data_IF_956314148244
#
_entry.id   IF_956314148244
#
_cell.length_a   1.000
_cell.length_b   1.000
_cell.length_c   1.000
_cell.angle_alpha   90.00
_cell.angle_beta   90.00
_cell.angle_gamma   90.00
#
_symmetry.space_group_name_H-M   'P 1'
#
loop_
_entity.id
_entity.type
_entity.pdbx_description
1 polymer ?
#
# COMPACT_ATOMS: atom_id res chain seq x y z
N UNK A 1 -11.67 -8.82 19.93
CA UNK A 1 -11.69 -7.77 18.90
C UNK A 1 -10.55 -7.05 18.20
N UNK A 2 -9.32 -6.94 19.05
CA UNK A 2 -8.56 -6.39 18.36
C UNK A 2 -7.55 -7.52 17.26
N UNK A 3 -7.69 -8.96 17.73
CA UNK A 3 -6.65 -9.71 16.85
C UNK A 3 -7.66 -9.86 15.65
N UNK A 4 -8.93 -9.82 15.49
CA UNK A 4 -9.88 -9.93 14.17
C UNK A 4 -9.64 -9.16 13.25
N UNK A 5 -9.56 -7.64 13.76
CA UNK A 5 -9.10 -6.78 13.08
C UNK A 5 -8.17 -6.51 12.28
N UNK A 6 -7.22 -6.88 13.63
CA UNK A 6 -5.64 -7.09 13.12
C UNK A 6 -5.55 -8.15 11.89
N UNK A 7 -6.07 -8.92 12.03
CA UNK A 7 -6.04 -10.35 11.32
C UNK A 7 -6.59 -9.49 9.84
N UNK A 8 -7.83 -9.22 9.54
CA UNK A 8 -8.34 -8.84 8.74
C UNK A 8 -7.79 -7.72 7.74
N UNK A 9 -7.31 -6.58 8.84
CA UNK A 9 -6.38 -6.07 7.94
C UNK A 9 -5.02 -6.18 7.19
N UNK A 10 -4.91 -7.53 7.56
CA UNK A 10 -3.41 -7.95 7.30
C UNK A 10 -3.74 -8.95 5.35
N UNK A 11 -4.77 -9.59 5.79
CA UNK A 11 -5.79 -10.45 4.73
C UNK A 11 -5.94 -9.42 3.43
N UNK A 12 -6.34 -8.62 3.58
CA UNK A 12 -6.81 -6.96 2.83
C UNK A 12 -5.50 -6.66 2.21
N UNK A 13 -4.48 -6.02 2.63
CA UNK A 13 -2.97 -6.11 2.58
C UNK A 13 -2.64 -7.12 1.41
N UNK A 14 -2.54 -8.40 1.35
CA UNK A 14 -2.24 -9.68 0.65
C UNK A 14 -3.16 -9.66 -0.34
N UNK A 15 -4.61 -9.58 -0.34
CA UNK A 15 -5.26 -9.43 -1.23
C UNK A 15 -5.02 -8.28 -2.17
N UNK A 16 -4.86 -7.07 -1.37
CA UNK A 16 -4.11 -6.10 -2.34
C UNK A 16 -3.09 -5.89 -3.04
N UNK A 17 -2.14 -6.69 -2.72
CA UNK A 17 -0.61 -7.21 -3.52
C UNK A 17 -1.10 -8.15 -4.14
N UNK A 18 -1.79 -9.19 -4.37
CA UNK A 18 -2.09 -9.95 -5.27
C UNK A 18 -3.09 -9.47 -6.49
N UNK A 19 -4.07 -8.23 -6.19
CA UNK A 19 -4.24 -7.82 -7.49
C UNK A 19 -3.34 -6.83 -7.82
N UNK A 20 -2.82 -6.06 -7.30
CA UNK A 20 -1.29 -5.51 -8.00
C UNK A 20 -0.81 -6.57 -8.71
N UNK A 21 -0.42 -7.41 -8.47
CA UNK A 21 0.12 -8.31 -9.43
C UNK A 21 -0.21 -8.84 -10.73
N UNK A 22 -1.02 -9.22 -10.41
CA UNK A 22 -2.36 -9.52 -11.44
C UNK A 22 -2.38 -8.54 -12.48
N UNK A 23 -3.03 -7.38 -11.92
CA UNK A 23 -2.74 -6.39 -13.05
C UNK A 23 -1.80 -5.56 -13.49
N UNK A 24 -0.60 -5.85 -13.13
CA UNK A 24 0.87 -5.44 -13.77
C UNK A 24 0.99 -6.50 -14.57
N UNK A 25 0.72 -7.93 -14.41
CA UNK A 25 1.06 -9.18 -15.33
C UNK A 25 0.06 -8.64 -16.34
N UNK A 26 -1.15 -8.40 -16.28
CA UNK A 26 -2.32 -8.17 -17.44
C UNK A 26 -1.35 -6.80 -18.42
N UNK A 27 -1.34 -5.96 -17.94
CA UNK A 27 -0.55 -5.29 -18.23
C UNK A 27 0.96 -5.28 -19.34
N UNK A 28 1.99 -5.90 -18.56
CA UNK A 28 2.90 -6.86 -19.16
C UNK A 28 2.95 -7.64 -20.70
N UNK A 29 1.79 -8.31 -20.69
CA UNK A 29 1.54 -9.46 -21.62
C UNK A 29 0.38 -8.93 -22.32
N UNK A 30 0.23 -7.07 -22.41
CA UNK A 30 -1.14 -6.93 -22.95
C UNK A 30 -2.39 -7.60 -23.05
N UNK A 31 -3.05 -7.69 -22.24
CA UNK A 31 -4.13 -8.65 -21.99
C UNK A 31 -5.36 -7.67 -21.67
N UNK A 32 -6.58 -8.13 -22.45
CA UNK A 32 -7.73 -7.71 -22.91
C UNK A 32 -8.31 -6.64 -21.43
N UNK A 33 -8.09 -7.33 -20.11
CA UNK A 33 -8.59 -6.85 -18.70
C UNK A 33 -7.18 -6.20 -18.15
N UNK A 34 -6.24 -5.86 -18.66
CA UNK A 34 -5.67 -4.24 -18.03
C UNK A 34 -6.27 -3.62 -18.47
N UNK A 35 -7.23 -3.33 -19.29
CA UNK A 35 -7.82 -1.98 -19.46
C UNK A 35 -9.26 -1.49 -19.08
N UNK A 36 -9.35 -3.11 -18.68
CA UNK A 36 -10.91 -2.59 -18.02
C UNK A 36 -11.39 -1.96 -16.68
N UNK A 37 -12.22 -0.76 -16.93
CA UNK A 37 -11.93 0.40 -15.79
C UNK A 37 -12.73 -0.35 -14.45
N UNK A 38 -13.05 -1.74 -14.61
CA UNK A 38 -13.86 -3.03 -13.29
C UNK A 38 -12.67 -2.79 -12.43
N UNK A 39 -11.46 -3.32 -13.13
CA UNK A 39 -10.00 -4.00 -12.06
C UNK A 39 -9.69 -2.74 -11.88
N UNK A 40 -9.14 -1.91 -12.63
CA UNK A 40 -9.12 -0.33 -11.70
C UNK A 40 -9.79 0.14 -10.43
N UNK A 41 -10.77 0.11 -10.34
CA UNK A 41 -11.65 0.23 -9.51
C UNK A 41 -11.48 -0.57 -8.35
N UNK A 42 -11.65 -2.17 -8.30
CA UNK A 42 -11.79 -2.93 -7.48
C UNK A 42 -10.04 -3.16 -7.11
N UNK A 43 -8.83 -2.58 -7.39
CA UNK A 43 -7.75 -2.10 -7.15
C UNK A 43 -7.80 -1.35 -6.27
N UNK A 44 -8.54 -0.24 -6.78
CA UNK A 44 -8.70 1.13 -5.85
C UNK A 44 -8.99 0.97 -4.35
N UNK A 45 -10.70 0.34 -4.62
CA UNK A 45 -11.38 0.10 -3.64
C UNK A 45 -10.85 -1.20 -2.35
N UNK A 46 -9.58 -2.03 -3.15
CA UNK A 46 -9.11 -2.78 -2.36
C UNK A 46 -7.74 -2.01 -1.17
N UNK A 47 -7.59 -0.38 -2.14
CA UNK A 47 -6.41 -0.38 -0.86
C UNK A 47 -7.12 0.97 -0.46
N UNK A 48 -8.39 1.16 -0.45
CA UNK A 48 -9.06 2.26 0.11
C UNK A 48 -9.46 1.33 1.19
N UNK A 49 -9.67 0.36 1.43
CA UNK A 49 -10.34 -0.56 2.81
C UNK A 49 -9.37 -1.12 3.41
N UNK A 50 -7.93 -1.28 2.84
CA UNK A 50 -6.80 -1.49 3.47
C UNK A 50 -6.65 -0.17 4.33
N UNK A 51 -6.99 0.78 4.17
CA UNK A 51 -6.08 2.23 4.67
C UNK A 51 -7.46 2.20 5.63
N UNK A 52 -8.85 2.12 5.58
CA UNK A 52 -9.36 2.32 6.48
C UNK A 52 -9.27 1.23 7.60
N UNK A 53 -9.32 0.39 7.30
CA UNK A 53 -9.39 -0.79 8.42
C UNK A 53 -7.72 -0.47 9.19
N UNK A 54 -6.79 0.05 8.69
CA UNK A 54 -5.62 0.94 9.14
C UNK A 54 -5.68 1.95 10.48
N UNK A 55 -6.66 3.01 10.07
CA UNK A 55 -7.44 4.17 10.75
C UNK A 55 -8.15 3.63 11.35
N UNK A 56 -8.97 2.75 11.72
CA UNK A 56 -9.63 1.82 12.63
C UNK A 56 -8.96 1.22 14.01
N UNK A 57 -7.55 0.44 13.39
CA UNK A 57 -6.56 -0.08 14.33
C UNK A 57 -5.90 0.63 14.90
N UNK A 58 -5.51 2.36 14.29
CA UNK A 58 -4.79 2.88 14.94
C UNK A 58 -6.23 4.24 15.69
N UNK A 59 -7.01 4.16 15.84
CA UNK A 59 -7.93 4.70 16.42
C UNK A 59 -8.43 3.77 17.65
N UNK A 60 -8.31 2.93 17.64
CA UNK A 60 -8.11 1.65 18.65
C UNK A 60 -7.39 1.36 19.53
N UNK A 61 -6.35 1.78 18.91
CA UNK A 61 -4.88 1.68 19.54
C UNK A 61 -4.62 3.34 20.32
N UNK A 62 -5.53 4.10 19.97
CA UNK A 62 -4.69 5.16 20.77
C UNK A 62 -3.67 5.73 20.42
N UNK A 63 -3.29 5.56 19.28
CA UNK A 63 -2.11 5.86 18.85
C UNK A 63 -2.00 7.57 17.87
N UNK A 64 -1.49 8.50 18.45
CA UNK A 64 -1.61 9.79 18.63
C UNK A 64 -0.18 10.04 17.55
N UNK A 65 -0.98 9.89 15.94
CA UNK A 65 0.40 10.58 14.87
C UNK A 65 1.44 11.62 15.24
N UNK A 66 0.80 12.48 15.79
CA UNK A 66 1.35 13.98 16.32
C UNK A 66 2.37 14.00 17.70
N UNK A 67 2.18 13.01 17.76
CA UNK A 67 3.42 13.26 19.19
C UNK A 67 4.46 12.35 18.66
N UNK A 68 5.94 12.25 19.43
CA UNK A 68 7.18 11.52 18.95
C UNK A 68 7.38 10.15 18.80
N UNK A 69 6.46 9.53 20.41
CA UNK A 69 5.91 8.20 19.82
C UNK A 69 4.99 7.73 18.87
N UNK A 70 4.43 8.28 17.85
CA UNK A 70 3.29 7.99 17.43
C UNK A 70 3.70 8.23 15.88
N UNK A 71 5.04 9.04 15.51
CA UNK A 71 5.56 9.60 14.42
C UNK A 71 5.70 8.42 12.95
N UNK A 72 5.97 7.42 14.11
CA UNK A 72 5.76 6.12 12.75
C UNK A 72 4.98 5.89 12.06
N UNK A 73 3.42 5.82 12.79
CA UNK A 73 2.14 5.58 11.99
C UNK A 73 2.36 7.20 11.11
N UNK A 74 2.40 8.19 11.47
CA UNK A 74 2.10 9.61 10.38
C UNK A 74 3.64 9.19 9.10
N UNK A 75 4.54 8.98 9.57
CA UNK A 75 5.39 7.75 8.53
C UNK A 75 5.22 7.06 7.52
N UNK A 76 4.13 6.00 8.28
CA UNK A 76 3.46 5.12 7.55
C UNK A 76 2.23 5.14 6.67
N UNK A 77 1.52 5.92 7.07
CA UNK A 77 0.66 7.01 6.00
C UNK A 77 1.39 7.33 4.68
N UNK A 78 2.58 8.01 5.11
CA UNK A 78 3.32 8.99 4.17
C UNK A 78 4.15 7.64 2.92
N UNK A 79 4.67 6.70 3.86
CA UNK A 79 4.88 5.62 2.99
C UNK A 79 4.24 4.89 1.78
N UNK A 80 2.58 4.60 2.68
CA UNK A 80 1.80 4.55 2.07
C UNK A 80 1.40 5.23 0.93
N UNK A 81 1.44 6.19 0.81
CA UNK A 81 1.01 7.35 -0.16
C UNK A 81 2.13 7.19 -1.44
N UNK A 82 3.19 6.93 -0.89
CA UNK A 82 4.72 6.69 -2.13
C UNK A 82 3.70 5.08 -2.74
N UNK A 83 3.97 3.89 -2.01
CA UNK A 83 3.29 2.87 -2.66
C UNK A 83 2.41 3.39 -3.39
N UNK A 84 1.09 3.62 -3.41
CA UNK A 84 0.21 3.86 -4.21
C UNK A 84 0.95 4.81 -5.38
N UNK A 85 1.68 5.83 -5.24
CA UNK A 85 2.11 6.35 -6.52
C UNK A 85 2.91 5.94 -7.45
N UNK A 86 3.65 4.51 -6.55
CA UNK A 86 4.13 3.72 -7.09
C UNK A 86 3.51 2.80 -7.99
N UNK A 87 2.32 2.56 -7.72
CA UNK A 87 1.12 1.24 -7.78
C UNK A 87 0.87 2.06 -9.38
N UNK A 88 0.32 3.00 -9.16
CA UNK A 88 -0.46 3.88 -10.26
C UNK A 88 0.49 4.04 -11.74
N UNK A 89 2.22 4.41 -11.48
CA UNK A 89 3.15 4.52 -12.29
C UNK A 89 3.69 3.24 -13.08
N UNK A 90 3.21 2.03 -11.87
CA UNK A 90 3.63 0.78 -12.33
C UNK A 90 2.67 0.21 -13.56
N UNK A 91 1.34 0.72 -12.96
CA UNK A 91 0.02 0.22 -13.89
C UNK A 91 -0.21 1.35 -15.11
N UNK A 92 0.28 2.35 -15.54
CA UNK A 92 0.27 3.14 -16.33
C UNK A 92 1.01 3.08 -17.90
N UNK A 93 -0.60 2.26 -18.31
CA UNK A 93 -0.14 2.21 -20.17
C UNK A 93 0.39 2.83 -20.72
N UNK A 94 0.46 4.18 -20.53
CA UNK A 94 1.31 5.48 -21.03
C UNK A 94 2.58 5.57 -20.75
N UNK A 95 3.46 4.77 -19.65
CA UNK A 95 4.64 4.69 -19.23
C UNK A 95 5.47 3.53 -19.93
N UNK A 96 6.74 3.77 -20.59
CA UNK A 96 7.90 2.77 -20.74
C UNK A 96 7.88 2.07 -20.02
N UNK A 97 7.94 0.44 -20.29
CA UNK A 97 7.94 -0.73 -19.69
C UNK A 97 8.92 -0.62 -18.77
N UNK A 98 10.45 -0.05 -18.93
CA UNK A 98 11.39 0.20 -17.41
C UNK A 98 11.11 1.39 -16.61
N UNK A 99 10.23 2.06 -16.76
CA UNK A 99 9.73 2.92 -16.05
C UNK A 99 8.78 2.07 -14.93
N UNK A 100 7.71 1.71 -15.79
CA UNK A 100 6.36 0.20 -14.73
C UNK A 100 7.57 -0.81 -14.49
N UNK A 101 8.01 -1.12 -14.57
CA UNK A 101 9.22 -2.57 -13.86
C UNK A 101 10.24 -1.47 -12.66
N UNK A 102 10.76 -0.29 -12.78
CA UNK A 102 11.26 0.23 -11.70
C UNK A 102 10.18 0.12 -11.02
N UNK A 103 8.92 1.12 -11.08
CA UNK A 103 7.71 1.33 -10.39
C UNK A 103 6.88 0.34 -9.39
N UNK A 104 7.09 -0.97 -10.15
CA UNK A 104 6.92 -2.11 -10.01
C UNK A 104 7.92 -2.71 -8.66
N UNK A 105 9.04 -2.89 -8.91
CA UNK A 105 9.71 -2.62 -7.98
C UNK A 105 10.00 -2.02 -6.39
N UNK A 106 9.80 -0.59 -6.75
CA UNK A 106 9.62 0.57 -5.98
C UNK A 106 8.24 0.52 -5.27
N UNK A 107 7.49 -0.10 -5.32
CA UNK A 107 6.24 -0.41 -5.10
C UNK A 107 6.64 -1.49 -3.70
N UNK A 108 7.19 -2.55 -3.70
CA UNK A 108 7.32 -3.66 -2.82
C UNK A 108 8.69 -3.08 -1.90
N UNK A 109 9.83 -2.21 -2.28
CA UNK A 109 10.35 -0.78 -1.62
C UNK A 109 9.43 -0.69 -0.35
N UNK A 110 8.34 0.36 -0.68
CA UNK A 110 7.70 1.21 0.29
C UNK A 110 6.80 -0.03 1.15
N UNK A 111 6.45 -0.99 0.65
CA UNK A 111 5.83 -2.27 1.44
C UNK A 111 6.80 -2.72 2.42
N UNK A 112 8.17 -3.14 2.32
CA UNK A 112 8.59 -3.98 2.84
C UNK A 112 8.97 -2.30 4.16
N UNK A 113 9.19 -1.12 3.68
CA UNK A 113 9.46 0.13 4.69
C UNK A 113 8.49 0.46 5.57
N UNK A 114 7.10 -0.10 5.15
CA UNK A 114 5.93 -0.10 6.01
C UNK A 114 5.89 -1.32 6.84
N UNK A 115 6.38 -2.21 6.77
CA UNK A 115 6.63 -3.52 7.56
C UNK A 115 7.95 -3.23 8.45
N UNK A 116 8.38 -2.69 8.20
CA UNK A 116 10.00 -2.36 8.97
C UNK A 116 9.09 -1.39 10.17
N UNK A 117 8.37 -0.07 9.85
CA UNK A 117 8.05 0.60 10.51
C UNK A 117 7.20 0.50 11.59
N UNK A 118 6.14 -0.69 11.31
CA UNK A 118 4.90 -1.20 12.30
C UNK A 118 5.69 -2.71 13.42
N UNK A 119 6.87 -3.15 12.93
CA UNK A 119 7.84 -4.15 13.55
C UNK A 119 8.87 -3.06 14.44
N UNK A 120 9.51 -2.18 14.58
CA UNK A 120 10.35 -1.10 14.75
C UNK A 120 9.53 0.36 16.20
N UNK A 121 8.07 0.17 15.57
CA UNK A 121 7.51 1.02 15.82
C UNK A 121 8.11 2.62 16.23
N UNK A 122 9.13 2.77 15.72
CA UNK A 122 9.71 4.14 15.56
C UNK A 122 10.12 4.86 13.76
N UNK A 123 9.68 5.97 14.15
CA UNK A 123 10.37 7.16 12.99
C UNK A 123 11.48 6.77 12.88
N UNK A 124 11.52 6.68 11.18
CA UNK A 124 13.09 7.15 10.65
C UNK A 124 13.43 8.39 10.25
N UNK A 125 12.39 8.68 9.48
CA UNK A 125 12.43 10.01 8.44
C UNK A 125 11.91 11.29 9.80
N UNK A 126 11.05 10.86 10.38
CA UNK A 126 10.30 12.10 11.34
C UNK A 126 11.21 12.36 12.78
N UNK A 127 12.41 11.64 13.03
CA UNK A 127 13.05 11.50 14.52
C UNK A 127 14.71 11.75 13.85
N UNK A 128 14.91 11.43 12.45
CA UNK A 128 15.98 11.86 12.73
C UNK A 128 16.99 13.12 12.36
#
# INVERSE_FOLDING_TARGET
MYAFLKHTHLTLILIAVIFFIVNFIWLQRGHKNAQKAIFKKILLHTHLTVLAFGLILAWLLQIDPFVSSGYWLLEKLIAFVAYLFMVNRALNAQKSRPIQWLSFVGAFGWLAYIVYLVTMKQAILLVG
#
